data_IF_128489383564
#
_entry.id   IF_128489383564
#
_cell.length_a   1.000
_cell.length_b   1.000
_cell.length_c   1.000
_cell.angle_alpha   90.00
_cell.angle_beta   90.00
_cell.angle_gamma   90.00
#
_symmetry.space_group_name_H-M   'P 1'
#
loop_
_entity.id
_entity.type
_entity.pdbx_description
1 polymer ?
#
# COMPACT_ATOMS: atom_id res chain seq x y z
N UNK A 1 -20.35 -15.39 39.78
CA UNK A 1 -19.77 -14.38 38.74
C UNK A 1 -19.98 -14.77 37.12
N UNK A 2 -20.85 -14.04 36.29
CA UNK A 2 -21.34 -15.15 34.93
C UNK A 2 -20.48 -14.69 34.00
N UNK A 3 -20.25 -15.55 32.91
CA UNK A 3 -18.99 -15.36 31.94
C UNK A 3 -19.46 -14.62 31.07
N UNK A 4 -20.48 -13.78 31.03
CA UNK A 4 -21.29 -12.34 30.59
C UNK A 4 -20.55 -10.99 31.20
N UNK A 5 -20.10 -10.89 32.64
CA UNK A 5 -19.47 -9.62 33.48
C UNK A 5 -17.72 -9.62 33.14
N UNK A 6 -17.44 -11.21 33.05
CA UNK A 6 -15.88 -11.42 32.45
C UNK A 6 -15.71 -10.63 31.11
N UNK A 7 -16.69 -10.90 30.27
CA UNK A 7 -16.42 -10.30 28.84
C UNK A 7 -16.77 -9.15 28.70
N UNK A 8 -17.27 -8.38 29.57
CA UNK A 8 -17.51 -6.41 29.44
C UNK A 8 -16.46 -6.51 30.25
N UNK A 9 -15.85 -6.97 31.04
CA UNK A 9 -14.66 -5.94 31.78
C UNK A 9 -13.84 -6.49 30.82
N UNK A 10 -13.53 -7.43 30.15
CA UNK A 10 -12.43 -7.62 29.21
C UNK A 10 -12.32 -6.63 27.83
N UNK A 11 -13.48 -6.80 27.48
CA UNK A 11 -13.62 -5.78 26.22
C UNK A 11 -13.26 -4.01 26.61
N UNK A 12 -13.71 -3.74 28.10
CA UNK A 12 -13.36 -1.98 28.49
C UNK A 12 -11.56 -2.38 29.08
N UNK A 13 -10.89 -2.99 29.56
CA UNK A 13 -9.78 -3.13 29.59
C UNK A 13 -9.06 -2.85 27.97
N UNK A 14 -9.83 -4.02 26.78
CA UNK A 14 -8.90 -3.74 25.85
C UNK A 14 -9.36 -2.14 25.21
N UNK A 15 -10.37 -1.66 25.03
CA UNK A 15 -10.65 -0.39 24.69
C UNK A 15 -9.60 0.76 25.33
N UNK A 16 -9.48 0.67 26.48
CA UNK A 16 -8.75 1.30 27.31
C UNK A 16 -7.44 1.21 27.03
N UNK A 17 -6.97 0.31 27.09
CA UNK A 17 -6.01 0.38 26.25
C UNK A 17 -5.77 0.34 24.69
N UNK A 18 -6.44 0.12 23.99
CA UNK A 18 -6.13 0.64 22.68
C UNK A 18 -6.38 2.49 22.71
N UNK A 19 -6.82 2.88 23.69
CA UNK A 19 -6.95 4.12 23.60
C UNK A 19 -5.61 4.99 24.39
N UNK A 20 -4.86 4.48 25.09
CA UNK A 20 -3.40 4.82 25.42
C UNK A 20 -2.26 4.12 24.60
N UNK A 21 -3.09 3.65 23.46
CA UNK A 21 -2.01 2.67 22.38
C UNK A 21 -1.73 4.00 21.91
N UNK A 22 -3.10 5.01 21.13
CA UNK A 22 -3.27 5.39 20.06
C UNK A 22 -2.48 6.77 20.50
N UNK A 23 -2.94 7.26 21.50
CA UNK A 23 -2.29 8.83 22.66
C UNK A 23 -1.21 8.47 22.13
N UNK A 24 -0.35 7.21 22.89
CA UNK A 24 1.08 7.60 22.94
C UNK A 24 1.53 7.44 22.08
N UNK A 25 0.88 7.01 20.75
CA UNK A 25 1.56 7.04 18.97
C UNK A 25 1.23 8.49 18.21
N UNK A 26 0.31 9.19 18.34
CA UNK A 26 -0.03 10.39 18.10
C UNK A 26 1.16 11.52 19.28
N UNK A 27 1.79 11.15 19.86
CA UNK A 27 2.67 12.13 20.41
C UNK A 27 4.46 11.70 20.12
N UNK A 28 4.47 10.17 19.41
CA UNK A 28 5.69 9.82 19.47
C UNK A 28 6.02 10.40 17.49
N UNK A 29 4.92 10.19 16.60
CA UNK A 29 4.64 10.04 15.16
C UNK A 29 3.52 10.70 14.70
N UNK A 30 3.39 12.12 15.00
CA UNK A 30 1.79 12.51 14.72
C UNK A 30 1.75 12.26 13.24
N UNK A 31 2.51 12.63 12.62
CA UNK A 31 2.70 12.88 11.01
C UNK A 31 2.01 11.76 10.32
N UNK A 32 2.87 10.48 11.14
CA UNK A 32 2.33 9.02 10.45
C UNK A 32 0.85 8.49 10.79
N UNK A 33 0.46 8.83 12.02
CA UNK A 33 -1.00 9.03 12.98
C UNK A 33 -2.06 9.71 11.74
N UNK A 34 -1.86 10.94 11.88
CA UNK A 34 -2.64 12.08 11.18
C UNK A 34 -2.65 11.54 9.80
N UNK A 35 -1.15 10.63 8.94
CA UNK A 35 -1.83 10.37 7.82
C UNK A 35 -2.38 9.02 7.44
N UNK A 36 -2.25 8.14 8.20
CA UNK A 36 -3.22 6.59 8.52
C UNK A 36 -4.27 7.27 8.52
N UNK A 37 -5.19 8.37 9.80
CA UNK A 37 -6.48 8.46 10.30
C UNK A 37 -7.09 9.56 8.87
N UNK A 38 -6.68 10.56 8.53
CA UNK A 38 -6.66 11.40 7.32
C UNK A 38 -6.85 10.50 5.84
N UNK A 39 -5.56 9.67 5.62
CA UNK A 39 -5.76 8.38 4.21
C UNK A 39 -7.02 7.40 4.57
N UNK A 40 -7.38 7.53 5.91
CA UNK A 40 -8.11 6.02 5.75
C UNK A 40 -9.64 6.13 5.98
N UNK A 41 -9.92 8.01 6.52
CA UNK A 41 -11.39 8.44 6.46
C UNK A 41 -11.50 9.16 4.95
N UNK A 42 -10.70 9.55 4.41
CA UNK A 42 -10.52 10.43 2.97
C UNK A 42 -10.84 8.93 2.22
N UNK A 43 -10.36 8.22 2.12
CA UNK A 43 -10.23 7.04 1.39
C UNK A 43 -12.03 6.18 1.55
N UNK A 44 -12.05 6.33 2.74
CA UNK A 44 -13.97 5.80 2.76
C UNK A 44 -15.04 6.69 2.41
N UNK A 45 -14.71 7.93 2.73
CA UNK A 45 -15.45 8.91 1.89
C UNK A 45 -15.23 8.98 0.55
N UNK A 46 -14.47 9.02 0.02
CA UNK A 46 -14.63 8.70 -1.64
C UNK A 46 -14.77 7.58 -1.93
N UNK A 47 -14.47 6.29 -1.20
CA UNK A 47 -15.04 4.65 -1.46
C UNK A 47 -16.89 4.83 -1.29
N UNK A 48 -17.32 5.42 -0.67
CA UNK A 48 -18.34 6.01 0.10
C UNK A 48 -18.99 6.76 -0.86
N UNK A 49 -18.95 8.26 -1.71
CA UNK A 49 -18.80 9.01 -2.62
C UNK A 49 -18.97 8.77 -3.83
N UNK A 50 -17.79 7.46 -4.36
CA UNK A 50 -17.65 6.67 -5.41
C UNK A 50 -18.82 5.75 -5.73
N UNK A 51 -19.00 5.05 -4.51
CA UNK A 51 -20.62 4.26 -4.25
C UNK A 51 -22.09 4.89 -4.82
N UNK A 52 -22.47 6.00 -4.37
CA UNK A 52 -23.62 6.48 -4.44
C UNK A 52 -23.82 7.75 -5.17
N UNK A 53 -22.37 7.52 -6.23
CA UNK A 53 -22.71 8.27 -7.35
C UNK A 53 -23.66 7.82 -8.19
N UNK A 54 -24.49 8.55 -8.56
CA UNK A 54 -25.57 8.45 -9.95
C UNK A 54 -24.85 7.79 -10.87
N UNK A 55 -25.25 7.09 -12.14
CA UNK A 55 -24.94 6.54 -12.89
C UNK A 55 -24.84 7.97 -14.12
N UNK A 56 -23.61 8.83 -13.78
CA UNK A 56 -23.66 9.76 -14.76
C UNK A 56 -22.41 9.76 -15.97
N UNK A 57 -22.70 9.89 -16.70
CA UNK A 57 -22.33 9.80 -18.01
C UNK A 57 -21.03 10.21 -18.69
N UNK A 58 -20.15 10.61 -17.54
CA UNK A 58 -18.81 11.02 -17.64
C UNK A 58 -17.99 10.00 -18.28
N UNK A 59 -18.37 10.04 -19.63
CA UNK A 59 -17.42 8.93 -20.50
C UNK A 59 -15.85 9.20 -20.42
N UNK A 60 -15.04 9.09 -20.07
CA UNK A 60 -13.38 9.50 -19.99
C UNK A 60 -13.04 8.66 -21.44
N UNK A 61 -13.39 9.21 -23.11
CA UNK A 61 -12.58 8.23 -24.14
C UNK A 61 -11.38 8.59 -24.02
N UNK A 62 -10.49 7.40 -23.44
CA UNK A 62 -9.54 7.25 -23.95
C UNK A 62 -9.03 7.60 -25.26
N UNK A 63 -7.76 8.06 -25.46
CA UNK A 63 -7.35 8.64 -26.39
C UNK A 63 -6.86 7.21 -27.69
N UNK A 64 -7.30 7.20 -28.76
CA UNK A 64 -7.48 6.10 -29.86
C UNK A 64 -5.77 5.74 -29.64
N UNK A 65 -4.91 5.17 -29.40
CA UNK A 65 -3.91 4.79 -30.38
C UNK A 65 -4.44 3.97 -31.32
N UNK A 66 -3.83 4.43 -32.53
CA UNK A 66 -4.12 4.03 -33.82
C UNK A 66 -3.72 2.43 -33.88
N UNK A 67 -5.02 1.11 -34.15
CA UNK A 67 -4.32 0.04 -34.05
C UNK A 67 -5.00 -1.46 -33.94
N UNK A 68 -6.00 -0.95 -32.43
CA UNK A 68 -6.48 -1.98 -31.87
C UNK A 68 -8.19 -2.13 -32.17
N UNK A 69 -8.36 -2.62 -32.74
CA UNK A 69 -9.88 -2.34 -33.52
C UNK A 69 -10.86 -3.50 -32.84
N UNK A 70 -10.95 -3.57 -31.62
CA UNK A 70 -11.53 -4.40 -30.25
C UNK A 70 -11.68 -3.27 -29.51
N UNK A 71 -12.89 -2.86 -29.26
CA UNK A 71 -13.88 -1.37 -28.64
C UNK A 71 -13.38 -1.23 -27.38
N UNK A 72 -12.89 0.08 -27.27
CA UNK A 72 -12.74 0.80 -25.69
C UNK A 72 -13.86 1.02 -25.31
N UNK A 73 -13.88 -0.11 -24.38
CA UNK A 73 -15.37 0.21 -23.18
C UNK A 73 -15.31 1.49 -23.07
N UNK A 74 -16.42 2.19 -22.70
CA UNK A 74 -16.76 3.87 -21.88
C UNK A 74 -15.95 3.36 -20.54
N UNK A 75 -14.85 3.75 -20.17
CA UNK A 75 -14.53 3.76 -18.90
C UNK A 75 -15.10 4.68 -18.32
N UNK A 76 -15.91 3.99 -17.10
CA UNK A 76 -16.70 5.04 -15.92
C UNK A 76 -15.80 5.39 -14.50
N UNK A 77 -15.43 6.70 -14.88
CA UNK A 77 -14.99 7.51 -13.79
C UNK A 77 -14.96 7.08 -12.21
N UNK A 78 -16.66 6.91 -11.97
CA UNK A 78 -16.76 5.83 -10.89
C UNK A 78 -16.28 5.07 -10.44
N UNK A 79 -15.87 4.01 -11.48
CA UNK A 79 -15.50 2.51 -11.10
C UNK A 79 -13.52 2.82 -10.97
N UNK A 80 -13.19 3.55 -11.66
CA UNK A 80 -11.95 3.94 -11.25
C UNK A 80 -11.54 4.73 -9.82
N UNK A 81 -12.13 5.41 -9.68
CA UNK A 81 -12.74 6.37 -7.94
C UNK A 81 -13.08 4.79 -7.17
N UNK A 82 -13.75 4.04 -7.24
CA UNK A 82 -13.25 2.97 -6.22
C UNK A 82 -12.50 2.25 -6.06
N UNK A 83 -11.86 2.21 -7.29
CA UNK A 83 -10.46 0.73 -7.46
C UNK A 83 -9.30 1.84 -6.51
N UNK A 84 -9.25 2.98 -6.63
CA UNK A 84 -8.52 4.02 -6.00
C UNK A 84 -8.46 4.34 -4.59
N UNK A 85 -9.83 4.75 -4.36
CA UNK A 85 -10.35 4.50 -2.67
C UNK A 85 -10.46 2.81 -2.17
N UNK A 86 -10.28 2.20 -2.66
CA UNK A 86 -10.00 0.89 -2.10
C UNK A 86 -8.83 0.57 -1.82
N UNK A 87 -7.75 0.84 -3.07
CA UNK A 87 -6.51 0.79 -2.83
C UNK A 87 -5.35 1.68 -1.13
N UNK A 88 -6.54 3.38 -1.60
CA UNK A 88 -5.90 3.86 -0.47
C UNK A 88 -6.35 3.29 0.83
N UNK A 89 -7.37 3.07 1.04
CA UNK A 89 -8.11 2.77 2.64
C UNK A 89 -7.01 1.42 2.76
N UNK A 90 -7.15 0.30 2.21
CA UNK A 90 -6.51 -0.90 2.65
C UNK A 90 -4.85 -0.41 2.70
N UNK A 91 -4.46 0.47 1.76
CA UNK A 91 -3.14 0.32 2.20
C UNK A 91 -2.33 1.30 3.41
N UNK A 92 -3.29 2.20 3.12
CA UNK A 92 -3.12 2.79 5.53
C UNK A 92 -3.38 2.31 6.03
N UNK A 93 -4.37 1.01 5.85
CA UNK A 93 -4.34 0.09 7.12
C UNK A 93 -3.87 -0.59 7.25
N UNK A 94 -3.39 -1.16 6.18
CA UNK A 94 -2.20 -2.37 6.56
C UNK A 94 -0.76 -1.84 6.71
N UNK A 95 -0.78 -0.18 6.66
CA UNK A 95 0.73 0.42 6.91
C UNK A 95 0.17 0.74 8.15
N UNK A 96 -0.48 0.93 9.40
CA UNK A 96 -1.46 1.19 10.34
C UNK A 96 -1.49 -0.52 10.96
N UNK A 97 -1.74 -1.35 10.62
CA UNK A 97 -1.08 -2.63 11.81
C UNK A 97 0.08 -3.11 11.81
N UNK A 98 0.53 -2.84 10.19
CA UNK A 98 2.08 -2.99 10.76
C UNK A 98 2.51 -2.35 11.77
N UNK A 99 2.77 -0.70 12.00
CA UNK A 99 3.14 0.16 12.54
C UNK A 99 3.01 -0.22 13.82
N UNK A 100 1.82 -0.86 14.65
CA UNK A 100 1.05 -1.26 15.57
C UNK A 100 1.98 -2.18 16.00
N UNK A 101 2.19 -2.99 15.02
CA UNK A 101 3.04 -4.84 15.67
C UNK A 101 4.56 -4.24 15.80
N UNK A 102 4.83 -3.91 14.69
CA UNK A 102 5.85 -3.11 14.98
C UNK A 102 6.77 -2.59 16.37
N UNK A 103 5.83 -2.19 17.15
CA UNK A 103 6.27 -1.99 18.17
C UNK A 103 6.85 -2.60 19.49
N UNK A 104 6.06 -4.24 19.43
CA UNK A 104 6.26 -5.28 19.95
C UNK A 104 7.38 -6.36 19.14
N UNK A 105 7.12 -6.09 18.08
CA UNK A 105 8.41 -7.71 17.12
C UNK A 105 8.43 -7.14 15.74
N UNK A 106 9.38 -6.35 16.24
CA UNK A 106 10.21 -5.19 15.02
C UNK A 106 10.68 -6.16 13.75
N UNK A 107 11.49 -7.46 14.37
CA UNK A 107 11.67 -8.24 12.82
C UNK A 107 10.55 -8.78 12.16
N UNK A 108 8.89 -9.42 12.75
CA UNK A 108 8.45 -9.66 12.32
C UNK A 108 7.25 -8.78 11.63
N UNK A 109 7.08 -7.66 12.10
CA UNK A 109 6.63 -6.43 11.72
C UNK A 109 6.96 -6.41 9.97
N UNK A 110 8.78 -6.58 9.70
CA UNK A 110 8.98 -6.33 8.34
C UNK A 110 8.46 -7.36 7.52
N UNK A 111 8.79 -8.57 7.72
CA UNK A 111 7.80 -9.73 7.02
C UNK A 111 6.41 -9.55 7.08
N UNK A 112 5.52 -9.26 7.57
CA UNK A 112 4.29 -9.05 7.90
C UNK A 112 3.59 -7.74 6.94
N UNK A 113 4.88 -6.51 6.88
CA UNK A 113 4.56 -5.40 6.08
C UNK A 113 4.62 -5.79 4.46
N UNK A 114 5.54 -7.14 3.88
CA UNK A 114 5.80 -7.78 2.78
C UNK A 114 4.08 -8.38 2.69
N UNK A 115 4.06 -8.92 3.50
CA UNK A 115 2.43 -10.11 3.10
C UNK A 115 1.65 -9.22 3.23
N UNK A 116 1.10 -8.11 3.73
CA UNK A 116 -0.06 -7.39 3.68
C UNK A 116 0.26 -6.65 2.95
N UNK A 117 1.44 -5.13 2.32
CA UNK A 117 1.29 -4.98 0.94
C UNK A 117 1.33 -5.47 -0.14
N UNK A 118 1.83 -6.93 -0.57
CA UNK A 118 1.51 -7.47 -1.90
C UNK A 118 0.25 -8.02 -1.22
N UNK A 119 -0.51 -8.63 -0.47
CA UNK A 119 -2.15 -9.03 -0.85
C UNK A 119 -2.97 -7.87 -0.52
N UNK A 120 -2.39 -6.45 -0.21
CA UNK A 120 -3.44 -5.29 -0.65
C UNK A 120 -3.14 -4.63 -2.56
N UNK A 121 -1.93 -5.25 -2.87
CA UNK A 121 -1.55 -4.85 -4.22
C UNK A 121 -2.54 -5.90 -5.42
N UNK A 122 -2.82 -7.03 -4.65
CA UNK A 122 -3.45 -8.14 -5.92
C UNK A 122 -4.48 -7.66 -5.23
N UNK A 123 -5.13 -7.73 -4.45
CA UNK A 123 -6.54 -7.24 -4.33
C UNK A 123 -6.70 -6.25 -5.15
N UNK A 124 -6.19 -5.26 -5.34
CA UNK A 124 -6.08 -3.78 -5.87
C UNK A 124 -5.89 -4.28 -7.39
N UNK A 125 -5.01 -5.21 -7.72
CA UNK A 125 -5.05 -5.89 -9.35
C UNK A 125 -6.27 -6.61 -9.81
N UNK A 126 -7.00 -7.33 -8.62
CA UNK A 126 -8.36 -8.33 -8.77
C UNK A 126 -9.59 -7.81 -8.50
N UNK A 127 -9.44 -5.98 -7.98
CA UNK A 127 -10.62 -4.97 -8.29
C UNK A 127 -10.50 -4.51 -9.52
N UNK A 128 -9.10 -4.34 -10.06
CA UNK A 128 -8.85 -3.63 -11.13
C UNK A 128 -9.25 -4.79 -12.85
N UNK A 129 -9.51 -5.79 -12.03
CA UNK A 129 -9.87 -6.94 -12.82
C UNK A 129 -11.30 -7.21 -12.63
N UNK A 130 -12.32 -7.06 -11.69
CA UNK A 130 -13.88 -7.09 -11.64
C UNK A 130 -14.46 -6.36 -12.16
N UNK A 131 -14.36 -4.80 -11.96
CA UNK A 131 -14.91 -3.69 -12.29
C UNK A 131 -15.12 -3.30 -13.82
N UNK A 132 -16.18 -3.31 -14.24
CA UNK A 132 -16.42 -2.97 -15.67
C UNK A 132 -16.48 -1.47 -16.01
N UNK A 133 -17.11 -1.09 -17.72
CA UNK A 133 -17.06 -2.08 -18.79
C UNK A 133 -14.80 -2.04 -19.12
N UNK A 134 -14.32 -2.81 -19.47
CA UNK A 134 -12.96 -2.80 -20.45
C UNK A 134 -12.50 -3.01 -21.55
N UNK A 135 -11.69 -2.51 -22.26
CA UNK A 135 -10.80 -2.94 -23.34
C UNK A 135 -9.35 -3.49 -22.13
N UNK A 136 -9.76 -4.53 -21.91
CA UNK A 136 -8.65 -5.43 -21.13
C UNK A 136 -7.56 -5.64 -21.99
N UNK A 137 -6.69 -5.32 -22.08
CA UNK A 137 -4.96 -4.78 -22.63
C UNK A 137 -4.13 -5.13 -21.57
N UNK A 138 -3.21 -5.88 -21.84
CA UNK A 138 -1.97 -6.96 -21.36
C UNK A 138 -1.26 -5.40 -20.43
N UNK A 139 -1.57 -4.18 -21.85
CA UNK A 139 -0.39 -2.88 -20.75
C UNK A 139 -1.02 -2.22 -20.23
N UNK A 140 -2.43 -2.20 -20.38
CA UNK A 140 -3.29 -1.89 -18.71
C UNK A 140 -2.81 -2.79 -17.78
N UNK A 141 -2.87 -3.72 -17.54
CA UNK A 141 -2.48 -4.71 -16.24
C UNK A 141 -0.95 -4.11 -16.27
N UNK A 142 -0.42 -4.25 -17.20
CA UNK A 142 1.26 -4.01 -16.87
C UNK A 142 1.12 -2.32 -16.17
N UNK A 143 0.87 -1.46 -16.33
CA UNK A 143 1.15 -0.55 -15.90
C UNK A 143 0.22 -0.11 -14.72
N UNK A 144 -0.94 -0.86 -14.17
CA UNK A 144 -1.61 -0.94 -13.03
C UNK A 144 -0.98 -1.16 -11.86
N UNK A 145 -0.12 -2.52 -12.37
CA UNK A 145 0.94 -3.54 -11.58
C UNK A 145 1.80 -2.53 -10.81
N UNK A 146 2.52 -1.58 -11.70
CA UNK A 146 3.35 -0.83 -11.45
C UNK A 146 3.25 0.45 -10.92
N UNK A 147 1.62 0.85 -11.22
CA UNK A 147 1.05 2.08 -10.36
C UNK A 147 1.03 1.39 -8.62
N UNK A 148 0.15 0.46 -8.90
CA UNK A 148 -0.25 -0.03 -7.44
C UNK A 148 1.43 -0.43 -6.62
N UNK A 149 2.40 -0.91 -6.95
CA UNK A 149 3.65 -0.96 -6.72
C UNK A 149 4.26 0.11 -6.19
N UNK A 150 4.55 1.24 -6.97
CA UNK A 150 5.20 2.55 -6.63
C UNK A 150 4.24 3.12 -5.26
N UNK A 151 2.96 3.34 -6.22
CA UNK A 151 2.43 3.98 -4.96
C UNK A 151 2.37 3.47 -3.78
N UNK A 152 2.08 1.82 -3.46
CA UNK A 152 2.27 1.41 -2.46
C UNK A 152 3.24 1.74 -1.19
N UNK A 153 4.47 1.34 -2.19
CA UNK A 153 6.15 1.73 -1.59
C UNK A 153 5.82 3.12 -1.00
N UNK A 154 5.36 3.74 -1.30
CA UNK A 154 5.55 5.79 -1.18
C UNK A 154 4.63 5.50 0.20
N UNK A 155 3.10 4.84 0.00
CA UNK A 155 2.14 4.84 1.29
C UNK A 155 3.11 4.16 2.48
N UNK A 156 3.85 3.26 2.39
CA UNK A 156 4.36 2.38 3.27
C UNK A 156 6.06 3.14 3.83
N UNK A 157 6.51 3.99 2.95
CA UNK A 157 7.68 4.15 3.17
C UNK A 157 7.27 5.33 3.98
N UNK A 158 6.24 6.24 3.47
CA UNK A 158 5.86 7.56 4.21
C UNK A 158 5.26 7.29 5.80
N UNK A 159 4.29 6.45 6.05
CA UNK A 159 3.85 6.20 7.20
C UNK A 159 5.01 4.77 8.00
N UNK A 160 5.59 3.84 7.47
CA UNK A 160 6.40 2.91 8.43
C UNK A 160 8.19 3.55 7.86
N UNK A 161 8.11 4.07 6.94
CA UNK A 161 10.16 4.53 6.88
C UNK A 161 10.45 4.95 7.65
N UNK A 162 9.82 6.20 8.32
CA UNK A 162 10.53 7.01 9.63
C UNK A 162 10.94 6.33 10.93
N UNK A 163 10.44 5.77 11.53
CA UNK A 163 10.67 4.61 12.01
C UNK A 163 11.90 4.32 12.39
N UNK A 164 12.22 3.16 11.08
CA UNK A 164 13.36 2.68 10.69
C UNK A 164 14.30 3.35 9.93
N UNK A 165 14.21 4.68 9.48
CA UNK A 165 15.38 4.93 9.06
C UNK A 165 15.76 6.40 10.33
N UNK A 166 14.97 6.73 11.29
CA UNK A 166 15.33 7.28 12.72
C UNK A 166 16.50 6.22 13.35
N UNK A 167 16.12 4.56 13.07
CA UNK A 167 17.00 3.85 14.06
C UNK A 167 18.14 3.78 13.07
N UNK A 168 18.15 3.26 12.15
CA UNK A 168 19.15 3.17 11.41
C UNK A 168 19.88 4.09 11.64
N UNK A 169 19.39 5.59 11.66
CA UNK A 169 20.57 7.04 11.38
C UNK A 169 20.74 7.06 12.65
N UNK A 170 20.52 6.74 13.56
CA UNK A 170 20.92 6.57 14.96
C UNK A 170 21.93 5.75 15.37
N UNK A 171 21.73 4.48 14.71
CA UNK A 171 23.39 3.21 14.57
C UNK A 171 24.37 3.65 13.96
N UNK A 172 24.09 4.71 13.00
CA UNK A 172 25.44 4.91 11.76
C UNK A 172 25.84 6.43 12.51
N UNK A 173 25.09 7.37 13.12
CA UNK A 173 25.42 8.27 13.60
C UNK A 173 26.19 8.94 15.10
N UNK A 174 25.79 7.60 15.97
CA UNK A 174 26.33 7.70 16.97
C UNK A 174 28.03 7.05 17.06
N UNK A 175 28.61 6.40 15.98
CA UNK A 175 30.21 6.31 16.19
C UNK A 175 30.60 7.12 16.60
N UNK A 176 31.69 7.59 17.36
CA UNK A 176 32.46 8.61 17.51
C UNK A 176 33.88 8.34 17.24
N UNK A 177 34.04 9.22 15.95
CA UNK A 177 35.82 9.16 15.62
C UNK A 177 35.85 8.18 14.25
N UNK A 178 36.39 8.53 13.12
CA UNK A 178 36.92 9.72 12.66
C UNK A 178 36.93 10.17 11.88
N UNK A 179 37.03 11.25 10.70
CA UNK A 179 36.72 12.19 9.38
C UNK A 179 35.70 11.06 8.99
N UNK A 180 34.83 11.72 8.16
CA UNK A 180 34.49 11.74 7.21
C UNK A 180 33.34 12.03 6.52
N UNK A 181 32.85 12.80 5.49
CA UNK A 181 31.64 13.38 4.79
C UNK A 181 30.82 12.56 4.04
N UNK A 182 31.26 10.73 4.47
CA UNK A 182 30.51 9.73 3.90
C UNK A 182 29.76 8.79 4.94
N UNK A 183 29.21 9.38 6.39
CA UNK A 183 27.98 8.78 6.95
C UNK A 183 26.87 8.83 6.27
N UNK A 184 26.47 10.17 5.77
CA UNK A 184 24.93 10.28 4.92
C UNK A 184 24.94 9.60 3.82
N UNK A 185 26.53 9.12 3.01
CA UNK A 185 26.35 8.49 1.99
C UNK A 185 25.95 6.95 2.30
N UNK A 186 26.69 7.15 3.60
CA UNK A 186 26.61 4.87 3.72
C UNK A 186 25.01 4.89 4.41
N UNK A 187 24.51 5.43 4.53
CA UNK A 187 23.14 5.81 5.11
C UNK A 187 22.07 5.92 4.36
N UNK A 188 22.62 6.14 3.25
CA UNK A 188 21.68 6.83 1.65
C UNK A 188 21.60 5.31 1.66
N UNK A 189 22.79 4.48 1.44
CA UNK A 189 23.05 3.44 0.11
C UNK A 189 22.35 2.20 1.45
N UNK A 190 22.57 1.87 2.45
CA UNK A 190 21.83 0.95 3.46
C UNK A 190 20.08 1.36 3.36
N UNK A 191 19.93 2.41 3.18
CA UNK A 191 18.00 2.62 3.11
C UNK A 191 18.02 2.46 1.83
N UNK A 192 18.38 3.05 0.90
CA UNK A 192 18.19 2.31 -0.66
C UNK A 192 18.39 0.95 -0.68
N UNK A 193 19.04 0.35 -0.18
CA UNK A 193 19.35 -1.66 -0.52
C UNK A 193 18.33 -2.18 0.20
N UNK A 194 17.52 -1.63 1.55
CA UNK A 194 17.03 -2.11 2.41
C UNK A 194 15.14 -1.89 1.10
N UNK A 195 14.83 -0.67 0.99
CA UNK A 195 14.06 -0.36 0.23
C UNK A 195 13.61 -1.34 -0.98
N UNK A 196 15.14 -1.27 -1.98
CA UNK A 196 15.29 -2.40 -3.00
C UNK A 196 14.61 -3.67 -2.83
N UNK A 197 15.52 -4.27 -1.74
CA UNK A 197 14.91 -5.19 -0.75
C UNK A 197 13.74 -5.73 -0.77
N UNK A 198 13.25 -5.20 0.06
CA UNK A 198 11.24 -4.78 0.65
C UNK A 198 10.79 -4.80 -1.09
N UNK A 199 10.89 -4.20 -1.70
CA UNK A 199 10.32 -3.86 -3.12
C UNK A 199 10.22 -5.00 -3.90
N UNK A 200 11.54 -5.89 -4.28
CA UNK A 200 11.56 -6.93 -4.60
C UNK A 200 10.87 -8.08 -4.09
N UNK A 201 10.60 -7.87 -3.03
CA UNK A 201 10.12 -9.17 -1.90
C UNK A 201 8.83 -9.22 -2.37
N UNK A 202 8.22 -7.80 -1.87
CA UNK A 202 6.63 -7.02 -1.96
C UNK A 202 6.15 -7.50 -3.95
N UNK A 203 6.83 -7.29 -4.62
CA UNK A 203 6.58 -7.40 -6.16
C UNK A 203 6.78 -8.91 -6.69
N UNK A 204 7.42 -9.83 -5.95
CA UNK A 204 7.80 -11.66 -6.09
C UNK A 204 6.48 -11.89 -5.82
N UNK A 205 5.89 -10.96 -4.36
CA UNK A 205 4.72 -11.94 -3.81
C UNK A 205 3.81 -11.85 -4.62
N UNK A 206 3.40 -10.50 -5.06
CA UNK A 206 2.28 -9.96 -5.84
C UNK A 206 2.27 -10.27 -7.44
N UNK A 207 3.43 -10.39 -8.14
CA UNK A 207 3.30 -11.34 -9.07
C UNK A 207 3.15 -12.67 -8.71
N UNK A 208 3.35 -13.70 -7.89
CA UNK A 208 3.27 -15.22 -7.74
C UNK A 208 1.23 -15.14 -7.12
N UNK A 209 0.45 -13.64 -6.80
CA UNK A 209 0.00 -13.76 -6.14
C UNK A 209 -1.07 -13.69 -7.65
N UNK A 210 -0.81 -12.79 -8.66
CA UNK A 210 -1.71 -12.56 -9.72
C UNK A 210 -1.20 -14.22 -11.00
N UNK A 211 -0.76 -14.42 -10.96
CA UNK A 211 -0.33 -15.69 -11.59
C UNK A 211 -0.98 -16.90 -11.30
N UNK A 212 -1.00 -16.75 -9.95
CA UNK A 212 -2.10 -18.02 -9.09
C UNK A 212 -3.51 -17.95 -9.06
N UNK A 213 -4.09 -16.54 -9.33
CA UNK A 213 -5.37 -16.17 -9.45
C UNK A 213 -5.98 -15.20 -10.67
N UNK A 214 -5.47 -14.46 -11.10
CA UNK A 214 -5.56 -14.18 -12.20
C UNK A 214 -5.23 -15.61 -13.73
N UNK A 215 -6.53 -15.10 -14.89
CA UNK A 215 -6.08 -15.27 -15.83
C UNK A 215 -5.14 -14.27 -16.86
N UNK A 216 -4.12 -15.33 -17.90
CA UNK A 216 -2.97 -14.96 -18.76
C UNK A 216 -2.68 -12.87 -18.89
N UNK A 217 -4.15 -12.40 -19.02
CA UNK A 217 -4.14 -11.17 -19.52
C UNK A 217 -4.09 -10.35 -18.59
N UNK A 218 -3.72 -10.93 -17.21
CA UNK A 218 -3.93 -9.83 -15.85
C UNK A 218 -2.35 -10.49 -15.25
N UNK A 219 -1.45 -11.12 -16.10
CA UNK A 219 -0.47 -10.94 -15.57
C UNK A 219 0.33 -10.43 -15.88
N UNK A 220 1.65 -10.20 -14.84
CA UNK A 220 3.10 -9.20 -15.63
C UNK A 220 3.51 -9.85 -16.68
N UNK A 221 3.86 -8.80 -17.57
CA UNK A 221 4.76 -9.64 -18.65
C UNK A 221 6.03 -8.19 -18.59
N UNK A 222 7.12 -8.42 -18.68
CA UNK A 222 8.23 -7.89 -18.41
C UNK A 222 8.53 -7.69 -20.11
N UNK A 223 8.26 -6.44 -20.49
CA UNK A 223 8.57 -5.90 -21.98
C UNK A 223 9.70 -6.08 -21.91
N UNK A 224 10.61 -7.31 -23.01
CA UNK A 224 11.73 -7.38 -23.22
C UNK A 224 12.42 -6.26 -23.73
N UNK A 225 13.80 -5.39 -23.58
CA UNK A 225 14.07 -4.71 -24.54
C UNK A 225 14.07 -4.84 -25.91
N UNK A 226 13.50 -4.33 -26.35
CA UNK A 226 13.62 -4.21 -27.81
C UNK A 226 14.77 -3.83 -28.25
N UNK A 227 16.14 -4.61 -28.79
CA UNK A 227 17.01 -4.65 -29.59
C UNK A 227 17.12 -3.85 -30.17
N UNK A 228 17.47 -2.61 -30.43
CA UNK A 228 17.70 -1.66 -31.58
C UNK A 228 19.00 -2.14 -31.95
#
# INVERSE_FOLDING_TARGET
MSDAEKSKTQHAGLLQQWKIYSVDEFKRAPIATTAILVGAIGSVLMFIFAGTQPHSESKITSPILNGSANGVGVIEVKNILMVISFFLFSSFLGAGIVRLIAKKYENASIVLSILIASFTNFLTIFFVFLAPPRAVSEQLFHAAHNNVFYTSMLVYLTVCGSAVFKDIGRTMLSEPEDKSSGGGMAFLLVAGLLIAIWGWAVFAAQKRLTETFLPDIAHYIEQAPIKK
#
